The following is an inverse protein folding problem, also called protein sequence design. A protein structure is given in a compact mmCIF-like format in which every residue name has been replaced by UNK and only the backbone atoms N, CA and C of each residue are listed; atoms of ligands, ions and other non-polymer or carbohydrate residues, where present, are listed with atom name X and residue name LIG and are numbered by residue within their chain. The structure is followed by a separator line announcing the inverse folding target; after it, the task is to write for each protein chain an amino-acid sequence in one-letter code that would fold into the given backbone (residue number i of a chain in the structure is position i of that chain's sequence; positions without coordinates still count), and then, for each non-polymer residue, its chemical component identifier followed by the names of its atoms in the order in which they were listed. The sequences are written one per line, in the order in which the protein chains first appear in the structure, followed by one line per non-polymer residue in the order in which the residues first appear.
data_IF_247852248241
#
_entry.id   IF_247852248241
#
_cell.length_a   1.000
_cell.length_b   1.000
_cell.length_c   1.000
_cell.angle_alpha   90.00
_cell.angle_beta   90.00
_cell.angle_gamma   90.00
#
_symmetry.space_group_name_H-M   'P 1'
#
loop_
_entity.id
_entity.type
_entity.pdbx_description
1 polymer ?
#
# COMPACT_ATOMS: atom_id res chain seq x y z
N UNK A 1 -32.64 10.80 -56.63
CA UNK A 1 -31.80 9.75 -56.51
C UNK A 1 -32.57 8.08 -56.33
N UNK A 2 -33.02 7.80 -57.64
CA UNK A 2 -32.77 6.13 -57.30
C UNK A 2 -31.99 5.41 -56.93
N UNK A 3 -33.07 4.25 -55.88
CA UNK A 3 -31.84 3.92 -54.77
C UNK A 3 -31.34 2.00 -55.51
N UNK A 4 -30.45 2.58 -56.32
CA UNK A 4 -30.30 1.50 -57.32
C UNK A 4 -29.26 0.24 -56.30
N UNK A 5 -30.06 -1.26 -56.14
CA UNK A 5 -29.54 -1.70 -55.11
C UNK A 5 -28.15 -2.75 -56.14
N UNK A 6 -26.36 -2.22 -56.20
CA UNK A 6 -25.71 -2.98 -56.68
C UNK A 6 -25.10 -4.33 -56.40
N UNK A 7 -25.22 -5.01 -57.70
CA UNK A 7 -25.18 -6.55 -56.85
C UNK A 7 -23.39 -6.95 -56.90
N UNK A 8 -23.23 -7.41 -55.81
CA UNK A 8 -21.65 -7.54 -55.32
C UNK A 8 -21.74 -8.88 -55.21
N UNK A 9 -20.60 -9.33 -56.12
CA UNK A 9 -20.02 -11.31 -55.44
C UNK A 9 -18.73 -10.92 -54.75
N UNK A 10 -18.85 -12.42 -53.50
CA UNK A 10 -17.89 -12.37 -53.15
C UNK A 10 -16.77 -13.30 -53.94
N UNK A 11 -15.45 -12.92 -53.61
CA UNK A 11 -14.77 -13.28 -54.90
C UNK A 11 -13.76 -14.66 -53.98
N UNK A 12 -14.01 -15.86 -54.05
CA UNK A 12 -13.01 -16.83 -52.99
C UNK A 12 -11.74 -16.54 -53.98
N UNK A 13 -11.09 -16.32 -53.03
CA UNK A 13 -9.46 -16.34 -52.90
C UNK A 13 -8.62 -17.46 -53.32
N UNK A 14 -8.75 -17.57 -54.71
CA UNK A 14 -7.96 -19.02 -55.05
C UNK A 14 -6.56 -18.75 -55.03
N UNK A 15 -5.90 -17.40 -55.58
CA UNK A 15 -4.86 -17.17 -55.89
C UNK A 15 -4.04 -15.84 -54.87
N UNK A 16 -3.72 -15.62 -54.18
CA UNK A 16 -2.71 -15.08 -53.27
C UNK A 16 -2.32 -15.02 -52.50
N UNK A 17 -0.85 -15.81 -52.15
CA UNK A 17 0.33 -15.79 -51.10
C UNK A 17 0.09 -14.28 -50.74
N UNK A 18 0.54 -14.25 -49.55
CA UNK A 18 0.60 -13.09 -48.68
C UNK A 18 -0.25 -11.75 -48.68
N UNK A 19 -1.57 -11.84 -47.58
CA UNK A 19 -1.78 -10.64 -46.79
C UNK A 19 -2.36 -11.23 -45.46
N UNK A 20 -1.85 -11.12 -44.32
CA UNK A 20 -2.63 -11.69 -43.15
C UNK A 20 -3.60 -10.83 -42.86
N UNK A 21 -4.35 -11.61 -42.11
CA UNK A 21 -5.98 -11.05 -41.91
C UNK A 21 -7.74 -10.68 -42.39
N UNK A 22 -8.32 -11.83 -42.71
CA UNK A 22 -9.69 -11.53 -41.94
C UNK A 22 -10.56 -10.95 -43.36
N UNK A 23 -9.65 -10.09 -44.36
CA UNK A 23 -10.96 -9.16 -45.33
C UNK A 23 -11.21 -10.11 -46.43
N UNK A 24 -12.82 -9.50 -46.43
CA UNK A 24 -13.18 -11.02 -47.77
C UNK A 24 -13.89 -9.65 -48.66
N UNK A 25 -13.08 -9.99 -49.67
CA UNK A 25 -13.13 -9.14 -51.26
C UNK A 25 -14.43 -9.27 -51.52
N UNK A 26 -14.92 -8.61 -51.96
CA UNK A 26 -15.81 -8.04 -52.90
C UNK A 26 -16.27 -7.56 -54.08
N UNK A 27 -16.66 -7.58 -55.27
CA UNK A 27 -16.34 -7.36 -56.38
C UNK A 27 -17.92 -6.87 -56.84
N UNK A 28 -18.08 -5.79 -56.86
CA UNK A 28 -19.40 -5.10 -57.37
C UNK A 28 -19.18 -4.25 -58.84
N UNK A 29 -20.27 -4.70 -59.41
CA UNK A 29 -20.51 -4.08 -60.69
C UNK A 29 -21.69 -3.21 -61.19
N UNK A 30 -21.28 -2.26 -61.45
CA UNK A 30 -22.38 -1.37 -61.83
C UNK A 30 -22.59 -0.50 -63.61
N UNK A 31 -23.48 -0.36 -63.70
CA UNK A 31 -23.47 0.27 -65.67
C UNK A 31 -24.31 1.45 -65.42
N UNK A 32 -23.09 2.62 -65.58
CA UNK A 32 -24.05 4.03 -65.89
C UNK A 32 -23.49 4.76 -67.06
N UNK A 33 -24.73 5.42 -67.62
CA UNK A 33 -24.62 5.61 -69.11
C UNK A 33 -24.06 7.02 -68.81
N UNK A 34 -24.04 7.93 -67.78
CA UNK A 34 -23.66 9.33 -67.54
C UNK A 34 -21.98 9.70 -66.90
N UNK A 35 -21.68 10.22 -67.31
CA UNK A 35 -20.22 10.61 -66.55
C UNK A 35 -20.21 12.11 -67.26
N UNK A 36 -19.53 13.00 -66.09
CA UNK A 36 -19.28 14.04 -66.43
C UNK A 36 -18.99 14.71 -65.19
N UNK A 37 -18.47 15.99 -65.44
CA UNK A 37 -17.40 17.16 -64.46
C UNK A 37 -18.28 17.08 -63.29
N UNK A 38 -18.74 17.14 -62.36
CA UNK A 38 -19.07 17.44 -61.18
C UNK A 38 -20.78 16.04 -60.84
N UNK A 39 -20.33 15.09 -61.51
CA UNK A 39 -21.21 13.99 -61.09
C UNK A 39 -20.54 12.58 -60.15
N UNK A 40 -21.12 13.08 -59.13
CA UNK A 40 -20.63 12.09 -57.49
C UNK A 40 -21.14 10.69 -57.36
N UNK A 41 -20.94 9.51 -57.50
CA UNK A 41 -21.84 8.76 -57.03
C UNK A 41 -20.92 8.42 -55.84
N UNK A 42 -22.66 8.01 -54.83
CA UNK A 42 -22.03 7.88 -53.33
C UNK A 42 -22.57 6.04 -53.25
N UNK A 43 -21.77 5.89 -52.62
CA UNK A 43 -21.77 4.17 -52.18
C UNK A 43 -22.47 3.82 -51.13
N UNK A 44 -22.98 3.10 -50.58
CA UNK A 44 -23.34 2.83 -49.13
C UNK A 44 -23.62 1.46 -48.57
N UNK A 45 -23.13 0.64 -47.93
CA UNK A 45 -23.63 -0.86 -47.13
C UNK A 45 -24.67 -0.88 -46.61
N UNK A 46 -25.95 -1.44 -46.68
CA UNK A 46 -26.68 -2.05 -45.72
C UNK A 46 -26.83 -3.09 -45.26
N UNK A 47 -27.01 -2.88 -43.99
CA UNK A 47 -26.74 -3.83 -43.40
C UNK A 47 -28.33 -5.19 -43.74
N UNK A 48 -28.49 -6.30 -44.21
CA UNK A 48 -29.69 -7.07 -43.97
C UNK A 48 -30.62 -6.75 -43.15
N UNK A 49 -30.09 -6.51 -41.84
CA UNK A 49 -31.12 -7.08 -40.56
C UNK A 49 -30.91 -5.17 -40.33
N UNK A 50 -32.22 -4.96 -39.47
CA UNK A 50 -32.24 -3.71 -39.03
C UNK A 50 -31.61 -3.67 -37.46
N UNK A 51 -30.37 -3.68 -37.39
CA UNK A 51 -29.25 -3.07 -36.33
C UNK A 51 -29.84 -2.10 -35.02
N UNK A 52 -30.79 -1.88 -34.58
CA UNK A 52 -31.35 -0.31 -34.37
C UNK A 52 -31.45 -1.07 -32.65
N UNK A 53 -31.55 -0.02 -31.69
CA UNK A 53 -31.93 -0.02 -29.79
C UNK A 53 -32.68 1.21 -29.67
N UNK A 54 -33.93 1.11 -29.47
CA UNK A 54 -34.77 2.15 -28.89
C UNK A 54 -34.46 2.04 -26.96
N UNK A 55 -34.35 3.10 -26.43
CA UNK A 55 -34.85 3.58 -25.56
C UNK A 55 -36.04 4.84 -24.69
N UNK A 56 -36.61 4.18 -24.41
CA UNK A 56 -38.04 5.79 -23.89
C UNK A 56 -37.34 5.59 -22.48
N UNK A 57 -36.57 7.04 -22.07
CA UNK A 57 -35.92 7.52 -20.56
C UNK A 57 -37.14 8.41 -20.24
N UNK A 58 -37.33 7.83 -18.60
CA UNK A 58 -38.51 8.73 -18.12
C UNK A 58 -36.93 9.79 -17.55
N UNK A 59 -37.01 10.80 -17.46
CA UNK A 59 -36.26 12.15 -17.09
C UNK A 59 -36.11 12.02 -15.69
N UNK A 60 -37.29 11.44 -14.58
CA UNK A 60 -37.74 11.76 -13.28
C UNK A 60 -37.16 10.64 -12.72
N UNK A 61 -36.74 9.65 -13.34
CA UNK A 61 -36.43 8.36 -12.79
C UNK A 61 -35.11 7.91 -13.38
N UNK A 62 -34.80 8.67 -13.95
CA UNK A 62 -33.33 8.45 -14.67
C UNK A 62 -32.41 9.72 -14.35
N UNK A 63 -32.36 10.45 -12.80
CA UNK A 63 -31.57 11.29 -12.81
C UNK A 63 -30.13 11.07 -12.16
N UNK A 64 -29.17 11.69 -12.84
CA UNK A 64 -27.83 11.66 -12.85
C UNK A 64 -27.53 13.28 -12.46
N UNK A 65 -27.19 13.26 -11.37
CA UNK A 65 -27.07 14.94 -10.64
C UNK A 65 -25.51 15.07 -10.67
N UNK A 66 -25.27 16.16 -10.84
CA UNK A 66 -24.12 17.02 -11.03
C UNK A 66 -22.99 16.54 -9.77
N UNK A 67 -21.41 16.20 -9.75
CA UNK A 67 -20.87 16.09 -8.85
C UNK A 67 -21.10 17.47 -7.81
N UNK A 68 -20.73 17.15 -6.26
CA UNK A 68 -20.30 18.49 -5.19
C UNK A 68 -19.10 18.80 -5.72
N UNK A 69 -19.57 20.10 -5.93
CA UNK A 69 -18.41 21.28 -5.72
C UNK A 69 -17.68 21.97 -4.81
N UNK A 70 -16.66 22.44 -4.40
CA UNK A 70 -15.90 23.04 -3.31
C UNK A 70 -16.16 22.29 -2.08
N UNK A 71 -15.23 21.33 -2.20
CA UNK A 71 -15.05 20.05 -0.93
C UNK A 71 -14.05 20.56 -0.54
N UNK A 72 -13.99 20.95 1.03
CA UNK A 72 -13.08 21.62 1.72
C UNK A 72 -13.15 20.83 3.14
N UNK A 73 -11.73 20.59 4.07
CA UNK A 73 -11.73 20.43 5.39
C UNK A 73 -11.02 21.38 6.17
N UNK A 74 -11.55 21.55 7.43
CA UNK A 74 -11.30 22.58 8.31
C UNK A 74 -11.16 21.98 9.36
N UNK A 75 -9.96 22.08 10.29
CA UNK A 75 -9.91 21.72 12.13
C UNK A 75 -11.01 22.45 12.83
N UNK A 76 -11.37 21.65 13.69
CA UNK A 76 -12.36 22.34 14.59
C UNK A 76 -11.63 22.80 15.60
N UNK A 77 -12.23 23.89 17.05
CA UNK A 77 -11.47 24.04 18.13
C UNK A 77 -11.40 22.53 19.20
N UNK A 78 -12.76 21.14 19.13
CA UNK A 78 -12.34 20.44 19.39
C UNK A 78 -11.07 18.99 18.78
N UNK A 79 -10.74 19.69 17.72
CA UNK A 79 -9.25 18.97 17.11
C UNK A 79 -10.47 18.05 15.95
N UNK A 80 -11.54 18.09 15.76
CA UNK A 80 -12.25 17.12 14.73
C UNK A 80 -12.40 17.84 13.40
N UNK A 81 -12.36 16.97 12.50
CA UNK A 81 -12.24 17.26 10.88
C UNK A 81 -13.85 17.69 10.45
N UNK A 82 -14.07 19.46 9.78
CA UNK A 82 -15.61 19.35 9.15
C UNK A 82 -15.20 19.65 8.18
N UNK A 83 -15.59 18.80 7.42
CA UNK A 83 -16.02 18.38 5.95
C UNK A 83 -16.89 19.41 5.18
N UNK A 84 -16.86 20.44 4.59
CA UNK A 84 -17.92 21.26 3.65
C UNK A 84 -17.75 21.02 2.05
N UNK A 85 -19.07 21.02 1.55
CA UNK A 85 -19.03 21.05 0.12
C UNK A 85 -20.15 22.19 -0.26
N UNK A 86 -20.69 22.10 -1.50
CA UNK A 86 -21.59 22.85 -2.15
C UNK A 86 -22.38 21.79 -3.23
N UNK A 87 -23.39 21.77 -3.02
CA UNK A 87 -24.26 21.42 -4.66
C UNK A 87 -24.24 21.98 -5.70
N UNK A 88 -23.22 21.23 -6.83
CA UNK A 88 -23.52 21.92 -7.77
C UNK A 88 -24.46 22.86 -8.44
N UNK A 89 -23.70 23.72 -8.84
CA UNK A 89 -24.95 24.85 -9.97
C UNK A 89 -25.47 24.50 -11.54
N UNK A 90 -26.86 24.46 -10.98
CA UNK A 90 -27.92 23.65 -11.68
C UNK A 90 -28.59 22.73 -11.11
N UNK A 91 -28.24 22.36 -10.01
CA UNK A 91 -29.10 21.45 -9.48
C UNK A 91 -30.55 22.07 -8.81
N UNK A 92 -31.15 22.98 -9.33
CA UNK A 92 -32.24 23.98 -9.03
C UNK A 92 -33.37 23.29 -8.61
N UNK A 93 -33.94 23.11 -8.03
CA UNK A 93 -34.83 22.37 -7.06
C UNK A 93 -34.93 21.25 -6.33
N UNK A 94 -33.20 20.73 -6.47
CA UNK A 94 -32.90 19.31 -5.64
C UNK A 94 -32.17 19.59 -4.29
N UNK A 95 -32.02 21.20 -4.05
CA UNK A 95 -31.13 21.13 -3.08
C UNK A 95 -30.89 20.77 -1.50
N UNK A 96 -32.22 20.27 -0.69
CA UNK A 96 -32.73 20.16 -0.16
C UNK A 96 -33.26 18.79 -0.07
N UNK A 97 -33.03 17.66 -1.18
CA UNK A 97 -33.81 16.85 -1.70
C UNK A 97 -32.60 15.78 -2.07
N UNK A 98 -31.25 16.57 -1.81
CA UNK A 98 -29.93 15.20 -2.25
C UNK A 98 -29.91 14.13 -0.73
N UNK A 99 -29.37 13.13 -1.45
CA UNK A 99 -28.31 12.17 -0.42
C UNK A 99 -26.89 12.58 -0.87
N UNK A 100 -26.06 12.65 0.20
CA UNK A 100 -24.19 12.89 -0.53
C UNK A 100 -23.68 11.75 0.66
N UNK A 101 -23.02 10.77 -0.53
CA UNK A 101 -21.74 10.00 -0.38
C UNK A 101 -21.09 10.44 0.35
N UNK A 102 -19.99 10.64 1.68
CA UNK A 102 -18.60 10.95 1.94
C UNK A 102 -18.29 9.44 1.85
N UNK A 103 -16.86 9.60 0.71
CA UNK A 103 -16.24 8.28 1.69
C UNK A 103 -14.49 9.41 1.69
N UNK A 104 -13.82 8.36 2.12
CA UNK A 104 -12.75 8.93 2.77
C UNK A 104 -11.89 8.09 3.76
N UNK A 105 -10.54 8.27 3.08
CA UNK A 105 -9.08 6.80 3.31
C UNK A 105 -7.85 7.97 4.04
N UNK A 106 -6.71 6.80 4.07
CA UNK A 106 -5.75 7.52 4.19
C UNK A 106 -5.29 7.71 3.01
N UNK A 107 -3.97 8.33 2.19
CA UNK A 107 -3.00 8.57 0.90
C UNK A 107 -3.48 7.54 0.07
N UNK A 108 -2.70 6.92 1.15
CA UNK A 108 -1.57 5.61 0.73
C UNK A 108 -2.80 3.69 0.36
N UNK A 109 -4.42 4.08 1.14
CA UNK A 109 -5.47 2.66 1.08
C UNK A 109 -5.71 3.19 -0.37
N UNK A 110 -6.32 1.71 -0.74
CA UNK A 110 -7.57 2.04 -1.71
C UNK A 110 -8.53 2.23 -1.40
N UNK A 111 -9.47 2.79 -2.55
CA UNK A 111 -10.77 3.20 -2.50
C UNK A 111 -11.79 2.22 -1.82
N UNK A 112 -11.16 0.85 -2.36
CA UNK A 112 -12.43 -0.04 -2.21
C UNK A 112 -12.56 -0.46 -0.66
N UNK A 113 -11.41 0.00 0.37
CA UNK A 113 -11.57 -0.20 1.68
C UNK A 113 -11.93 1.02 2.51
N UNK A 114 -12.33 2.03 1.40
CA UNK A 114 -12.71 3.42 2.17
C UNK A 114 -13.55 3.37 3.11
N UNK A 115 -13.99 4.06 4.24
CA UNK A 115 -15.19 4.14 4.99
C UNK A 115 -15.74 5.21 4.38
N UNK A 116 -16.94 4.77 4.41
CA UNK A 116 -18.10 5.76 4.20
C UNK A 116 -19.02 5.84 5.14
N UNK A 117 -20.27 7.55 4.53
CA UNK A 117 -20.77 8.34 5.27
C UNK A 117 -22.21 8.55 4.70
N UNK A 118 -23.16 7.73 4.45
CA UNK A 118 -24.53 8.58 4.37
C UNK A 118 -24.96 9.69 4.66
N UNK A 119 -24.90 10.77 4.17
CA UNK A 119 -25.99 12.14 4.67
C UNK A 119 -27.22 12.61 4.42
N UNK A 120 -28.04 12.61 4.37
CA UNK A 120 -29.32 12.90 3.96
C UNK A 120 -29.37 15.08 4.05
N UNK A 121 -29.89 15.70 3.05
CA UNK A 121 -30.36 16.74 2.63
C UNK A 121 -29.16 17.78 4.24
N UNK A 122 -28.06 17.81 3.71
CA UNK A 122 -26.59 18.58 4.65
C UNK A 122 -25.58 18.50 3.54
N UNK A 123 -24.41 19.14 3.49
CA UNK A 123 -23.51 19.50 2.58
C UNK A 123 -22.20 19.63 3.99
N UNK A 124 -22.51 18.98 4.97
CA UNK A 124 -21.36 19.38 5.90
C UNK A 124 -21.59 17.97 6.84
N UNK A 125 -19.99 17.60 7.09
CA UNK A 125 -19.87 16.37 7.72
C UNK A 125 -18.44 16.47 8.82
N UNK A 126 -18.76 15.78 9.76
CA UNK A 126 -17.61 16.25 11.32
C UNK A 126 -17.67 14.66 11.21
N UNK A 127 -16.11 14.90 10.88
CA UNK A 127 -14.91 13.27 11.39
C UNK A 127 -14.78 13.47 13.16
N UNK A 128 -14.95 12.54 13.75
CA UNK A 128 -14.01 12.44 14.78
C UNK A 128 -12.69 12.45 14.57
N UNK A 129 -12.00 12.98 15.61
CA UNK A 129 -10.28 12.75 15.70
C UNK A 129 -10.34 11.09 16.47
N UNK A 130 -11.02 10.76 16.96
CA UNK A 130 -10.97 9.40 17.40
C UNK A 130 -10.91 8.34 16.63
N UNK A 131 -11.57 8.57 15.87
CA UNK A 131 -12.14 7.21 14.58
C UNK A 131 -10.96 7.57 13.43
N UNK A 132 -10.07 8.79 13.69
CA UNK A 132 -8.93 8.86 12.45
C UNK A 132 -7.51 8.48 13.46
N UNK A 133 -6.50 7.77 12.57
CA UNK A 133 -5.25 7.62 12.73
C UNK A 133 -4.32 8.48 12.76
N UNK A 134 -3.77 9.30 14.30
CA UNK A 134 -3.21 10.62 14.04
C UNK A 134 -1.73 10.55 13.27
N UNK A 135 -0.74 11.48 12.80
CA UNK A 135 -0.31 11.60 11.84
C UNK A 135 -0.05 10.64 10.67
N UNK A 136 -1.46 10.93 9.90
CA UNK A 136 -1.46 10.54 8.75
C UNK A 136 -2.26 11.70 8.02
N UNK A 137 -1.85 11.46 6.18
CA UNK A 137 -2.73 12.10 5.72
C UNK A 137 -3.80 11.50 5.07
N UNK A 138 -4.36 11.98 4.82
CA UNK A 138 -5.92 11.54 4.79
C UNK A 138 -7.06 12.44 3.39
N UNK A 139 -7.35 11.61 2.38
CA UNK A 139 -8.60 11.92 1.59
C UNK A 139 -9.61 11.52 1.30
N UNK A 140 -10.47 12.86 1.26
CA UNK A 140 -11.67 12.60 0.97
C UNK A 140 -12.55 12.82 -0.17
N UNK A 141 -13.92 12.13 -0.55
CA UNK A 141 -14.27 12.68 -1.75
C UNK A 141 -16.23 12.50 -1.70
N UNK A 142 -16.83 13.32 -2.32
CA UNK A 142 -18.11 12.95 -2.01
C UNK A 142 -18.99 13.14 -3.22
N UNK A 143 -19.92 12.22 -3.42
CA UNK A 143 -20.80 12.66 -4.68
C UNK A 143 -22.27 12.55 -4.06
N UNK A 144 -23.59 12.64 -4.81
CA UNK A 144 -24.68 13.20 -4.58
C UNK A 144 -25.66 12.20 -5.27
N UNK A 145 -26.75 11.94 -5.24
CA UNK A 145 -27.83 11.34 -5.95
C UNK A 145 -29.03 12.20 -5.04
N UNK A 146 -30.52 11.85 -5.99
CA UNK A 146 -31.64 12.26 -5.69
C UNK A 146 -32.06 11.47 -4.04
N UNK A 147 -32.52 11.86 -3.21
CA UNK A 147 -32.77 11.19 -1.93
C UNK A 147 -33.98 10.48 -2.22
N UNK A 148 -34.10 9.58 -0.86
CA UNK A 148 -35.59 8.84 -1.20
C UNK A 148 -37.00 10.14 -0.91
N UNK A 149 -37.16 10.96 -0.33
CA UNK A 149 -38.17 11.89 -0.12
C UNK A 149 -38.16 12.44 -1.51
N UNK A 150 -37.10 12.82 -2.15
CA UNK A 150 -37.30 13.57 -3.31
C UNK A 150 -37.96 13.96 -4.83
N UNK A 151 -38.54 12.28 -4.84
CA UNK A 151 -39.70 11.96 -5.59
C UNK A 151 -39.00 11.20 -6.87
N UNK A 152 -37.37 11.86 -6.77
CA UNK A 152 -36.93 11.59 -7.73
C UNK A 152 -35.88 10.35 -7.63
N UNK A 153 -35.82 9.05 -8.59
CA UNK A 153 -34.75 8.42 -8.45
C UNK A 153 -33.88 8.03 -9.95
N UNK A 154 -32.10 7.59 -9.40
CA UNK A 154 -31.47 7.80 -10.25
C UNK A 154 -30.00 7.28 -9.94
N UNK A 155 -28.72 7.30 -10.52
CA UNK A 155 -27.74 7.04 -10.38
C UNK A 155 -26.96 8.15 -9.39
N UNK A 156 -25.88 7.68 -8.64
CA UNK A 156 -24.35 9.05 -8.06
C UNK A 156 -24.09 9.50 -8.85
N UNK A 157 -23.79 11.14 -9.00
CA UNK A 157 -23.36 11.53 -10.11
C UNK A 157 -21.57 11.04 -9.37
N UNK A 158 -21.24 11.44 -10.60
CA UNK A 158 -19.56 11.35 -10.53
C UNK A 158 -19.04 12.05 -9.26
N UNK A 159 -17.87 11.55 -8.69
CA UNK A 159 -17.08 11.92 -7.46
C UNK A 159 -16.30 13.52 -7.55
N UNK A 160 -17.08 14.50 -6.50
CA UNK A 160 -15.91 15.43 -6.24
C UNK A 160 -14.83 15.42 -6.44
N UNK A 161 -14.13 16.92 -6.75
CA UNK A 161 -13.05 16.54 -6.81
C UNK A 161 -12.28 16.49 -4.91
N UNK A 162 -11.17 15.62 -4.60
CA UNK A 162 -10.44 15.22 -3.79
C UNK A 162 -10.24 16.14 -2.80
N UNK A 163 -10.35 16.36 -1.43
CA UNK A 163 -9.87 17.30 -0.29
C UNK A 163 -8.91 16.40 0.86
N UNK A 164 -7.77 16.65 0.81
CA UNK A 164 -7.02 16.58 1.96
C UNK A 164 -6.68 17.03 2.61
N UNK A 165 -6.19 16.33 4.22
CA UNK A 165 -5.66 17.17 6.07
C UNK A 165 -4.96 15.81 6.08
N UNK A 166 -4.04 16.18 7.20
CA UNK A 166 -3.26 16.11 8.02
C UNK A 166 -4.21 15.62 9.46
N UNK A 167 -3.35 14.61 10.20
CA UNK A 167 -4.06 14.32 11.75
C UNK A 167 -2.60 14.70 12.16
N UNK A 168 -2.99 15.65 13.37
CA UNK A 168 -2.40 15.86 14.34
C UNK A 168 -1.36 15.01 15.01
N UNK A 169 0.03 15.38 15.02
CA UNK A 169 1.28 13.98 15.16
C UNK A 169 1.25 13.35 16.27
N UNK A 170 0.78 12.12 16.05
CA UNK A 170 1.04 10.71 17.02
C UNK A 170 2.00 10.82 17.68
N UNK A 171 2.02 10.76 18.85
CA UNK A 171 3.64 9.86 19.86
C UNK A 171 3.84 8.59 19.09
N UNK A 172 5.16 8.24 19.87
CA UNK A 172 5.91 7.13 19.49
C UNK A 172 4.96 5.33 19.50
N UNK A 173 4.67 5.51 20.07
CA UNK A 173 3.66 3.88 20.38
C UNK A 173 3.07 3.43 19.19
N UNK A 174 2.82 1.98 19.25
CA UNK A 174 2.33 1.33 17.86
C UNK A 174 0.69 1.82 17.86
N UNK A 175 0.41 1.94 16.72
CA UNK A 175 -1.47 2.30 16.48
C UNK A 175 -2.03 1.04 15.26
N UNK A 176 -3.15 1.81 15.15
CA UNK A 176 -3.71 0.61 14.65
C UNK A 176 -4.22 -0.81 14.78
N UNK A 177 -3.73 -1.23 16.31
CA UNK A 177 -4.12 -2.66 16.16
C UNK A 177 -5.39 -3.13 15.96
N UNK A 178 -5.26 -4.32 14.85
CA UNK A 178 -6.43 -4.95 14.54
C UNK A 178 -6.41 -6.15 14.35
N UNK A 179 -7.51 -7.01 15.02
CA UNK A 179 -7.11 -8.06 15.00
C UNK A 179 -8.32 -9.28 14.16
N UNK A 180 -8.39 -10.33 13.28
CA UNK A 180 -9.34 -10.65 12.23
C UNK A 180 -9.38 -11.97 12.62
N UNK A 181 -10.27 -12.68 13.06
CA UNK A 181 -10.57 -14.03 13.57
C UNK A 181 -11.41 -14.77 12.14
N UNK A 182 -10.49 -15.33 11.81
CA UNK A 182 -11.05 -16.24 10.15
C UNK A 182 -12.49 -17.34 10.45
N UNK A 183 -12.54 -17.67 12.09
CA UNK A 183 -13.45 -18.50 11.97
C UNK A 183 -13.26 -19.75 12.27
N UNK A 184 -12.18 -20.28 12.11
CA UNK A 184 -11.78 -21.54 11.92
C UNK A 184 -10.63 -21.53 13.33
N UNK A 185 -9.66 -21.51 12.80
CA UNK A 185 -8.13 -21.61 13.23
C UNK A 185 -7.16 -20.25 13.63
N UNK A 186 -7.36 -19.47 13.00
CA UNK A 186 -6.41 -18.19 12.81
C UNK A 186 -7.14 -16.85 13.24
N UNK A 187 -6.64 -16.17 13.99
CA UNK A 187 -6.61 -14.70 14.35
C UNK A 187 -4.87 -14.10 14.02
N UNK A 188 -5.60 -13.25 13.07
CA UNK A 188 -4.52 -12.54 12.04
C UNK A 188 -4.48 -10.93 12.94
N UNK A 189 -3.66 -10.84 13.12
CA UNK A 189 -3.29 -9.34 13.97
C UNK A 189 -2.45 -8.35 13.31
N UNK A 190 -2.35 -7.48 13.46
CA UNK A 190 -2.13 -6.28 12.45
C UNK A 190 -1.94 -5.05 12.57
N UNK A 191 -0.66 -4.02 12.72
CA UNK A 191 -0.16 -2.92 13.72
C UNK A 191 0.67 -2.11 12.73
N UNK A 192 0.61 -0.82 13.14
CA UNK A 192 1.56 0.48 12.34
C UNK A 192 2.19 0.85 13.94
N UNK A 193 3.53 1.20 13.05
CA UNK A 193 4.73 1.57 13.45
C UNK A 193 5.32 2.17 13.02
N UNK A 194 5.98 3.65 13.44
CA UNK A 194 6.82 4.79 13.00
C UNK A 194 8.15 4.34 12.40
N UNK A 195 8.21 4.16 11.00
CA UNK A 195 9.91 4.16 10.50
C UNK A 195 10.89 4.08 11.14
N UNK A 196 11.09 5.50 11.54
CA UNK A 196 11.65 5.86 12.67
C UNK A 196 12.37 5.14 13.34
N UNK A 197 11.21 4.65 13.90
CA UNK A 197 11.67 3.55 15.67
C UNK A 197 11.81 2.19 14.99
N UNK A 198 11.31 1.69 14.11
CA UNK A 198 11.75 0.58 13.68
C UNK A 198 13.19 -0.06 13.60
N UNK A 199 14.22 0.85 13.45
CA UNK A 199 15.64 0.81 13.37
C UNK A 199 16.28 0.66 14.23
N UNK A 200 15.84 0.88 15.55
CA UNK A 200 16.14 1.34 16.55
C UNK A 200 15.36 0.13 18.17
N UNK A 201 14.05 0.02 17.41
CA UNK A 201 13.13 -1.05 18.55
C UNK A 201 12.36 -1.68 17.87
N UNK A 202 12.57 -3.22 18.35
CA UNK A 202 11.89 -4.12 17.40
C UNK A 202 10.63 -4.07 18.26
N UNK A 203 9.35 -4.32 17.89
CA UNK A 203 8.24 -4.98 18.39
C UNK A 203 7.31 -6.40 17.98
N UNK A 204 7.15 -6.68 19.18
CA UNK A 204 6.55 -7.99 18.95
C UNK A 204 4.89 -7.73 19.92
N UNK A 205 3.92 -9.09 19.84
CA UNK A 205 3.08 -8.84 19.29
C UNK A 205 2.57 -10.00 20.47
N UNK A 206 1.88 -9.89 21.84
CA UNK A 206 1.93 -10.64 22.74
C UNK A 206 0.65 -11.02 23.40
N UNK A 207 -0.11 -12.30 23.39
CA UNK A 207 -1.36 -11.95 23.66
C UNK A 207 -1.42 -13.52 24.83
N UNK A 208 -2.80 -13.37 25.38
CA UNK A 208 -3.42 -14.31 26.20
C UNK A 208 -4.95 -14.77 25.51
N UNK A 209 -4.92 -16.14 25.68
CA UNK A 209 -6.16 -17.10 25.43
C UNK A 209 -6.81 -16.76 26.02
N UNK A 210 -6.93 -16.09 27.70
CA UNK A 210 -7.95 -16.14 28.68
C UNK A 210 -7.26 -15.25 29.18
N UNK A 211 -8.25 -14.34 30.58
CA UNK A 211 -7.37 -13.44 31.52
C UNK A 211 -6.70 -14.11 32.14
N UNK A 212 -6.79 -15.22 32.60
CA UNK A 212 -5.90 -16.00 33.76
C UNK A 212 -4.98 -16.60 32.95
N UNK A 213 -4.83 -16.80 31.45
CA UNK A 213 -3.41 -17.31 30.92
C UNK A 213 -2.22 -16.97 30.90
N UNK A 214 -1.18 -17.74 30.85
CA UNK A 214 -0.12 -17.25 30.42
C UNK A 214 0.44 -16.10 29.06
N UNK A 215 1.13 -15.53 29.65
CA UNK A 215 1.35 -14.49 28.40
C UNK A 215 2.41 -15.02 27.22
N UNK A 216 1.56 -15.06 25.96
CA UNK A 216 2.67 -15.83 24.83
C UNK A 216 2.94 -14.84 23.91
N UNK A 217 4.23 -14.80 23.14
CA UNK A 217 4.91 -14.14 22.02
C UNK A 217 4.18 -14.53 21.10
N UNK A 218 3.68 -13.76 19.84
CA UNK A 218 3.06 -14.13 18.14
C UNK A 218 4.64 -14.31 17.57
N UNK A 219 4.77 -15.12 17.00
CA UNK A 219 5.67 -15.61 16.08
C UNK A 219 5.58 -16.11 14.83
N UNK A 220 5.96 -16.00 13.56
CA UNK A 220 6.77 -14.98 12.99
C UNK A 220 6.43 -13.74 12.81
N UNK A 221 7.06 -12.21 13.28
CA UNK A 221 6.09 -10.96 13.00
C UNK A 221 6.19 -10.78 10.96
N UNK A 222 5.77 -10.62 10.76
CA UNK A 222 5.92 -9.85 9.10
C UNK A 222 5.55 -8.74 8.80
N UNK A 223 6.62 -8.29 7.88
CA UNK A 223 6.74 -7.10 7.68
C UNK A 223 6.46 -6.27 6.57
N UNK A 224 5.54 -5.19 6.22
CA UNK A 224 5.02 -4.12 4.92
C UNK A 224 5.35 -3.08 5.30
N UNK A 225 6.45 -2.66 4.30
CA UNK A 225 6.95 -1.17 3.45
C UNK A 225 6.16 -0.58 3.02
N UNK A 226 5.91 0.50 2.99
CA UNK A 226 5.66 1.21 1.64
C UNK A 226 6.60 2.69 1.64
N UNK A 227 7.10 2.76 -0.19
CA UNK A 227 7.74 3.75 0.11
C UNK A 227 7.90 5.12 0.16
N UNK A 228 6.22 5.28 0.05
CA UNK A 228 6.22 6.95 0.70
C UNK A 228 5.06 7.02 2.14
N UNK A 229 5.11 5.94 2.79
CA UNK A 229 3.99 5.89 3.95
C UNK A 229 5.38 6.44 5.03
N UNK A 230 5.16 6.74 6.30
CA UNK A 230 5.67 7.19 7.50
C UNK A 230 5.96 5.95 8.18
N UNK A 231 5.07 5.17 8.00
CA UNK A 231 4.74 3.91 8.67
C UNK A 231 5.05 2.70 7.86
N UNK A 232 5.14 1.58 8.66
CA UNK A 232 5.54 -0.21 8.21
C UNK A 232 4.49 -0.26 9.26
N UNK A 233 3.61 -1.55 8.42
CA UNK A 233 2.69 -2.00 8.52
C UNK A 233 3.52 -3.51 8.89
N UNK A 234 3.12 -3.82 10.69
CA UNK A 234 3.21 -5.24 11.02
C UNK A 234 2.46 -6.10 11.09
N UNK A 235 2.78 -7.58 11.03
CA UNK A 235 1.47 -8.36 11.03
C UNK A 235 1.80 -9.68 12.35
N UNK A 236 1.03 -10.57 12.64
CA UNK A 236 1.39 -11.79 13.06
C UNK A 236 -0.10 -12.65 13.17
N UNK A 237 -0.18 -14.10 13.12
CA UNK A 237 -0.76 -14.44 12.72
C UNK A 237 -0.56 -15.82 14.33
N UNK A 238 -1.58 -16.07 14.88
CA UNK A 238 -2.15 -16.41 16.10
C UNK A 238 -2.86 -17.86 16.07
N UNK A 239 -2.22 -18.97 16.55
CA UNK A 239 -3.14 -20.21 16.27
C UNK A 239 -4.47 -20.45 17.19
N UNK A 240 -5.59 -20.61 17.12
CA UNK A 240 -6.71 -20.27 18.00
C UNK A 240 -7.14 -22.06 17.90
N UNK A 241 -6.79 -22.15 19.34
CA UNK A 241 -7.42 -23.73 19.39
C UNK A 241 -8.34 -24.21 20.53
N UNK A 242 -9.39 -24.76 19.84
CA UNK A 242 -10.83 -24.63 21.14
C UNK A 242 -11.08 -23.23 21.32
N UNK A 243 -11.79 -22.09 20.31
CA UNK A 243 -12.51 -21.28 20.21
C UNK A 243 -14.13 -21.37 20.35
N UNK A 244 -14.86 -21.28 21.51
CA UNK A 244 -16.14 -20.60 21.70
C UNK A 244 -16.54 -19.01 21.43
N UNK A 245 -18.22 -19.34 21.60
CA UNK A 245 -18.47 -17.64 21.78
C UNK A 245 -18.50 -16.90 23.21
N UNK A 246 -17.51 -17.28 23.89
CA UNK A 246 -16.89 -16.73 25.07
C UNK A 246 -15.24 -16.54 25.07
N UNK A 247 -14.60 -16.89 24.46
CA UNK A 247 -13.59 -16.82 23.81
C UNK A 247 -12.95 -15.73 23.60
N UNK A 248 -12.19 -14.82 24.48
CA UNK A 248 -11.92 -13.26 24.88
C UNK A 248 -10.16 -13.67 24.86
N UNK A 249 -9.56 -13.16 23.59
CA UNK A 249 -8.21 -12.96 23.42
C UNK A 249 -7.60 -11.28 23.63
N UNK A 250 -6.34 -11.41 24.95
CA UNK A 250 -5.97 -9.90 25.05
C UNK A 250 -5.24 -9.68 24.26
N UNK A 251 -4.68 -8.99 23.49
CA UNK A 251 -3.79 -8.63 22.96
C UNK A 251 -3.33 -7.06 22.71
N UNK A 252 -1.74 -7.30 23.12
CA UNK A 252 -0.68 -6.26 23.01
C UNK A 252 0.04 -6.17 22.34
N UNK A 253 0.77 -5.01 22.04
CA UNK A 253 1.94 -4.34 20.95
C UNK A 253 2.52 -4.11 21.73
N UNK A 254 3.93 -4.14 22.28
CA UNK A 254 5.19 -3.74 22.59
C UNK A 254 6.21 -3.52 22.47
N UNK A 255 7.24 -3.18 22.79
CA UNK A 255 8.84 -3.33 22.26
C UNK A 255 9.29 -4.62 23.08
N UNK A 256 10.02 -5.45 21.71
CA UNK A 256 10.59 -6.63 22.92
C UNK A 256 12.01 -6.09 22.90
N UNK A 257 11.99 -6.89 23.81
CA UNK A 257 13.62 -7.29 24.96
C UNK A 257 14.38 -7.99 24.31
N UNK A 258 15.61 -7.13 23.38
CA UNK A 258 16.09 -8.38 22.68
C UNK A 258 17.52 -8.22 23.61
N UNK A 259 18.37 -9.43 23.67
CA UNK A 259 18.78 -9.88 24.79
C UNK A 259 20.29 -10.70 23.91
N UNK A 260 21.54 -9.91 24.30
CA UNK A 260 22.72 -10.75 23.59
C UNK A 260 23.37 -11.09 24.64
N UNK A 261 22.99 -12.20 24.64
CA UNK A 261 24.18 -13.15 25.68
C UNK A 261 25.78 -12.82 25.58
N UNK A 262 26.73 -12.04 26.45
CA UNK A 262 28.11 -11.82 26.10
C UNK A 262 28.55 -12.75 26.85
N UNK A 263 29.28 -13.80 26.50
CA UNK A 263 30.55 -14.78 27.54
C UNK A 263 31.53 -14.02 27.33
N UNK A 264 31.54 -13.00 28.84
CA UNK A 264 33.42 -11.94 28.49
C UNK A 264 34.55 -13.55 28.35
N UNK A 265 34.44 -14.56 28.93
CA UNK A 265 35.65 -15.59 28.90
C UNK A 265 35.56 -15.78 27.07
N UNK A 266 34.87 -15.86 26.28
CA UNK A 266 34.97 -16.10 25.16
C UNK A 266 35.47 -14.65 24.08
N UNK A 267 35.05 -13.39 25.25
CA UNK A 267 35.13 -12.05 24.14
C UNK A 267 36.62 -10.87 24.94
N UNK A 268 37.20 -11.60 25.24
CA UNK A 268 38.80 -11.01 25.77
C UNK A 268 39.29 -10.74 24.75
N UNK A 269 39.76 -9.19 24.76
CA UNK A 269 40.88 -8.27 23.95
C UNK A 269 41.78 -8.07 25.11
N UNK A 270 42.78 -8.53 25.17
CA UNK A 270 44.14 -8.45 25.66
C UNK A 270 45.01 -7.37 24.75
N UNK A 271 45.69 -6.25 25.91
CA UNK A 271 46.06 -5.29 25.49
C UNK A 271 47.46 -6.08 24.79
N UNK A 272 48.43 -5.18 23.78
CA UNK A 272 49.47 -5.44 23.32
C UNK A 272 50.69 -5.71 24.31
N UNK A 273 51.09 -6.47 24.22
CA UNK A 273 52.78 -6.75 24.49
C UNK A 273 53.29 -5.52 25.25
N UNK A 274 53.91 -5.04 25.94
CA UNK A 274 55.19 -3.95 26.09
C UNK A 274 56.12 -3.74 25.58
N UNK A 275 56.89 -2.51 25.19
CA UNK A 275 58.55 -2.52 25.40
C UNK A 275 59.01 -3.92 24.60
N UNK A 276 58.42 -4.33 23.30
CA UNK A 276 59.04 -5.08 22.70
C UNK A 276 60.37 -4.85 21.70
N UNK A 277 61.24 -5.34 22.56
CA UNK A 277 62.86 -5.46 22.17
C UNK A 277 63.30 -6.24 21.72
N UNK A 278 64.60 -5.81 20.88
CA UNK A 278 65.69 -6.99 20.48
C UNK A 278 67.36 -6.69 20.75
N UNK A 279 67.64 -7.90 21.44
CA UNK A 279 69.05 -7.54 21.84
C UNK A 279 70.33 -8.93 21.27
N UNK A 280 71.19 -8.59 20.55
CA UNK A 280 72.12 -9.92 20.32
C UNK A 280 72.92 -9.91 21.61
N UNK A 281 73.06 -11.55 21.59
CA UNK A 281 73.51 -12.68 22.76
C UNK A 281 75.13 -12.34 22.14
N UNK A 282 75.83 -12.65 23.39
CA UNK A 282 77.09 -13.03 22.90
C UNK A 282 77.48 -14.21 22.18
N UNK A 283 76.73 -15.15 21.61
CA UNK A 283 76.69 -16.17 20.96
C UNK A 283 76.31 -15.69 19.32
N UNK A 284 76.45 -14.35 19.19
CA UNK A 284 75.72 -13.83 18.00
C UNK A 284 73.78 -14.05 17.42
N UNK A 285 73.12 -14.77 18.42
CA UNK A 285 71.88 -14.90 18.52
C UNK A 285 71.18 -13.41 18.57
N UNK A 286 69.94 -13.83 18.06
CA UNK A 286 69.03 -12.19 17.97
C UNK A 286 68.04 -12.54 19.51
N UNK A 287 67.77 -11.95 20.55
CA UNK A 287 66.64 -12.23 21.22
C UNK A 287 65.84 -10.87 21.42
N UNK A 288 64.69 -11.95 20.98
CA UNK A 288 63.03 -11.17 21.04
C UNK A 288 62.35 -10.94 22.69
N UNK A 289 62.00 -9.63 23.46
CA UNK A 289 62.09 -9.61 24.74
C UNK A 289 60.94 -8.24 24.59
N UNK A 290 59.72 -9.36 25.50
CA UNK A 290 58.45 -8.09 25.66
C UNK A 290 57.94 -8.55 27.17
N UNK A 291 57.24 -7.14 27.69
CA UNK A 291 56.54 -7.23 28.97
C UNK A 291 55.29 -7.81 28.72
N UNK A 292 55.00 -8.92 29.01
CA UNK A 292 53.45 -9.38 29.53
C UNK A 292 52.87 -8.31 30.58
N UNK A 293 51.58 -8.64 29.98
CA UNK A 293 50.49 -7.32 30.89
C UNK A 293 50.16 -8.72 31.97
N UNK A 294 50.11 -8.05 33.47
CA UNK A 294 49.41 -9.39 34.34
C UNK A 294 47.69 -9.13 34.21
N UNK A 295 47.69 -10.21 34.22
CA UNK A 295 45.97 -10.66 34.49
C UNK A 295 45.38 -10.97 35.87
N UNK A 296 44.37 -10.70 36.18
CA UNK A 296 43.79 -10.76 37.29
C UNK A 296 43.81 -11.85 37.74
N UNK A 297 43.53 -13.18 36.67
CA UNK A 297 43.56 -14.48 36.97
C UNK A 297 45.14 -14.66 36.49
N UNK A 298 45.67 -15.65 37.19
CA UNK A 298 47.13 -16.42 36.74
C UNK A 298 46.73 -17.61 35.91
N UNK A 299 45.75 -18.49 35.95
CA UNK A 299 45.30 -19.15 35.35
C UNK A 299 44.89 -18.78 33.75
N UNK A 300 44.95 -17.76 33.43
CA UNK A 300 44.24 -17.24 32.23
C UNK A 300 45.91 -17.31 31.74
N UNK A 301 46.54 -18.67 30.72
CA UNK A 301 47.16 -18.37 29.87
C UNK A 301 47.20 -17.59 28.58
N UNK A 302 48.40 -17.02 28.28
CA UNK A 302 48.73 -15.55 27.59
C UNK A 302 49.30 -16.77 26.42
N UNK A 303 49.23 -16.62 25.23
CA UNK A 303 50.07 -17.05 23.72
C UNK A 303 50.13 -15.50 23.48
N UNK A 304 51.81 -16.17 22.77
CA UNK A 304 52.10 -14.87 21.78
C UNK A 304 52.18 -15.61 20.61
N UNK A 305 52.36 -14.63 19.35
CA UNK A 305 52.27 -14.65 18.09
C UNK A 305 53.88 -13.44 18.29
N UNK A 306 54.68 -14.08 17.42
CA UNK A 306 55.76 -13.10 17.03
C UNK A 306 56.43 -12.97 15.41
N UNK A 307 55.80 -11.81 14.68
CA UNK A 307 56.15 -11.60 13.20
C UNK A 307 57.65 -10.98 13.28
N UNK A 308 58.39 -11.65 12.43
CA UNK A 308 59.58 -10.56 11.88
C UNK A 308 59.69 -10.58 10.33
N UNK A 309 60.57 -9.62 10.18
CA UNK A 309 60.54 -9.74 8.63
C UNK A 309 61.85 -9.16 8.27
N UNK A 310 62.34 -9.45 7.30
CA UNK A 310 63.77 -8.75 6.68
C UNK A 310 63.37 -7.50 5.80
N UNK A 311 63.86 -6.24 6.08
CA UNK A 311 63.38 -5.16 5.74
C UNK A 311 64.05 -5.44 4.27
N UNK A 312 63.43 -5.64 2.98
CA UNK A 312 63.92 -5.52 1.49
C UNK A 312 64.16 -7.04 0.92
N UNK A 313 63.38 -8.29 1.78
CA UNK A 313 63.13 -9.23 0.98
C UNK A 313 61.29 -9.76 1.55
N UNK A 314 60.63 -10.03 0.11
CA UNK A 314 59.44 -10.11 0.29
C UNK A 314 59.38 -11.76 0.50
N UNK A 315 59.84 -12.22 1.82
CA UNK A 315 58.97 -13.99 2.57
C UNK A 315 58.82 -13.79 3.14
N UNK A 316 57.61 -14.37 4.33
CA UNK A 316 57.26 -14.28 5.60
C UNK A 316 57.49 -15.59 6.33
N UNK A 317 58.20 -15.59 7.20
CA UNK A 317 58.57 -16.64 7.92
C UNK A 317 57.98 -16.53 9.40
N UNK A 318 56.77 -17.73 9.92
CA UNK A 318 55.94 -17.57 10.77
C UNK A 318 56.63 -18.54 12.05
N UNK A 319 56.97 -18.36 13.32
CA UNK A 319 56.95 -19.47 14.16
C UNK A 319 56.18 -19.52 14.92
N UNK A 320 55.19 -20.97 15.13
CA UNK A 320 54.19 -21.05 16.26
C UNK A 320 54.62 -21.51 17.20
#
# INVERSE_FOLDING_TARGET
RENNEMFCERQAVRDLHEASDSYVRWVCRTTTDNFGIGIDDVYSFKPNKKLQAELSVDLFQNVQTLPPQNLSVSLTKSGDFLLTWKAADGNQGLDNALEYEVTYKREWESWEKAAWLSLSSTTRCLLSHKDLVPGSSYVARVRARPGPASGFSGLYSEWSTEASWETPEGGLQPRNIRCLFNGADRLTCSWEVKKVITTSVLFGLFFRDTPASVEKECSPVHEKAFPHVPFVVQSCEIPVSNSSSQSQYLVSVRAKTEEKLIEAYKNIKVLPPANVSVSVTEDQEYELRWIKHALWYDFIKQRYEVEYWKINQYEKVSLR
#
